data_IF_905418798259
#
_entry.id   IF_905418798259
#
_cell.length_a   1.000
_cell.length_b   1.000
_cell.length_c   1.000
_cell.angle_alpha   90.00
_cell.angle_beta   90.00
_cell.angle_gamma   90.00
#
_symmetry.space_group_name_H-M   'P 1'
#
loop_
_entity.id
_entity.type
_entity.pdbx_description
1 polymer ?
#
# COMPACT_ATOMS: atom_id res chain seq x y z
N UNK A 1 19.60 6.85 -21.72
CA UNK A 1 20.06 5.26 -20.99
C UNK A 1 20.81 4.98 -22.09
N UNK A 2 22.06 4.61 -21.61
CA UNK A 2 23.07 3.57 -22.25
C UNK A 2 22.83 2.20 -22.33
N UNK A 3 23.13 1.15 -22.84
CA UNK A 3 23.47 -0.31 -22.41
C UNK A 3 23.85 -0.57 -21.11
N UNK A 4 24.89 0.13 -21.07
CA UNK A 4 25.30 -0.61 -18.66
C UNK A 4 24.61 -0.10 -17.92
N UNK A 5 23.44 1.37 -18.26
CA UNK A 5 22.40 1.48 -17.32
C UNK A 5 21.15 0.28 -17.09
N UNK A 6 20.85 -0.07 -18.66
CA UNK A 6 20.13 -0.97 -18.82
C UNK A 6 20.28 -2.21 -18.37
N UNK A 7 21.26 -2.78 -18.01
CA UNK A 7 22.35 -3.69 -17.42
C UNK A 7 21.93 -3.53 -16.27
N UNK A 8 22.65 -2.84 -15.26
CA UNK A 8 22.47 -2.58 -14.31
C UNK A 8 21.00 -2.40 -13.37
N UNK A 9 19.94 -1.93 -14.47
CA UNK A 9 18.37 -1.44 -13.92
C UNK A 9 17.89 -3.38 -14.19
N UNK A 10 18.52 -4.14 -15.07
CA UNK A 10 18.23 -5.20 -15.14
C UNK A 10 18.24 -6.48 -13.57
N UNK A 11 19.86 -6.08 -13.85
CA UNK A 11 20.44 -7.10 -12.39
C UNK A 11 19.82 -6.23 -10.81
N UNK A 12 18.97 -5.19 -10.96
CA UNK A 12 18.67 -4.40 -9.68
C UNK A 12 17.45 -4.69 -9.32
N UNK A 13 16.66 -4.43 -10.75
CA UNK A 13 15.24 -3.66 -10.57
C UNK A 13 14.47 -4.78 -11.25
N UNK A 14 14.50 -6.62 -10.75
CA UNK A 14 14.60 -7.57 -11.70
C UNK A 14 13.13 -7.95 -11.65
N UNK A 15 12.31 -7.04 -10.79
CA UNK A 15 10.33 -7.06 -11.03
C UNK A 15 9.66 -6.33 -11.95
N UNK A 16 8.88 -6.06 -12.87
CA UNK A 16 8.30 -5.05 -13.80
C UNK A 16 7.61 -4.19 -12.70
N UNK A 17 7.38 -4.72 -11.63
CA UNK A 17 6.89 -3.39 -10.86
C UNK A 17 7.60 -2.18 -10.29
N UNK A 18 9.10 -2.80 -9.66
CA UNK A 18 10.01 -1.94 -9.34
C UNK A 18 10.83 -1.29 -10.06
N UNK A 19 10.87 -1.71 -11.62
CA UNK A 19 11.43 -1.31 -12.81
C UNK A 19 10.41 -0.08 -13.29
N UNK A 20 9.17 -0.32 -13.27
CA UNK A 20 7.95 0.70 -14.02
C UNK A 20 8.16 1.86 -12.58
N UNK A 21 8.24 1.36 -11.47
CA UNK A 21 8.20 2.26 -10.47
C UNK A 21 9.25 3.84 -10.41
N UNK A 22 10.66 2.67 -10.18
CA UNK A 22 11.75 3.47 -11.05
C UNK A 22 11.54 4.39 -11.97
N UNK A 23 11.38 3.85 -13.16
CA UNK A 23 10.88 5.00 -14.22
C UNK A 23 9.36 5.99 -14.23
N UNK A 24 8.77 5.70 -13.61
CA UNK A 24 7.46 6.64 -12.88
C UNK A 24 8.03 7.67 -12.27
N UNK A 25 9.08 7.84 -11.45
CA UNK A 25 9.76 8.70 -10.49
C UNK A 25 10.91 9.33 -11.04
N UNK A 26 11.55 8.77 -11.86
CA UNK A 26 12.42 9.41 -12.44
C UNK A 26 11.90 10.67 -13.29
N UNK A 27 10.80 10.57 -13.98
CA UNK A 27 10.02 11.08 -15.00
C UNK A 27 9.66 12.27 -14.42
N UNK A 28 9.15 11.59 -12.68
CA UNK A 28 8.38 12.65 -12.05
C UNK A 28 9.51 13.88 -11.71
N UNK A 29 10.71 13.42 -11.24
CA UNK A 29 11.77 14.38 -11.08
C UNK A 29 12.80 14.64 -11.83
N UNK A 30 12.06 14.65 -13.10
CA UNK A 30 13.22 14.97 -14.23
C UNK A 30 14.33 16.25 -14.51
N UNK A 31 12.92 17.30 -14.41
CA UNK A 31 13.54 18.28 -14.03
C UNK A 31 14.37 18.79 -12.83
N UNK A 32 13.98 18.56 -11.84
CA UNK A 32 15.09 18.56 -10.08
C UNK A 32 16.38 18.14 -10.52
N UNK A 33 16.59 16.87 -11.86
CA UNK A 33 17.95 16.21 -10.97
C UNK A 33 18.93 16.45 -12.08
N UNK A 34 20.44 17.22 -11.82
CA UNK A 34 21.32 17.50 -12.81
C UNK A 34 22.41 16.49 -12.09
N UNK A 35 23.06 15.75 -13.02
CA UNK A 35 24.15 14.59 -12.38
C UNK A 35 24.83 14.45 -14.18
N UNK A 36 25.87 13.92 -13.89
CA UNK A 36 26.95 13.39 -15.07
C UNK A 36 26.59 12.29 -15.53
N UNK A 37 25.90 11.42 -14.76
CA UNK A 37 25.46 10.24 -15.38
C UNK A 37 24.15 9.42 -14.84
N UNK A 38 23.60 8.88 -15.58
CA UNK A 38 21.89 7.78 -14.45
C UNK A 38 22.32 6.97 -13.55
N UNK A 39 23.65 6.65 -13.42
CA UNK A 39 23.49 5.54 -12.03
C UNK A 39 23.76 6.48 -11.00
N UNK A 40 24.29 7.33 -10.73
CA UNK A 40 23.79 8.48 -9.43
C UNK A 40 22.32 8.29 -8.87
N UNK A 41 21.29 8.78 -10.12
CA UNK A 41 20.03 8.51 -9.43
C UNK A 41 19.76 7.35 -9.62
N UNK A 42 19.80 6.02 -10.41
CA UNK A 42 19.31 4.50 -9.88
C UNK A 42 19.84 4.36 -8.58
N UNK A 43 21.38 4.66 -8.06
CA UNK A 43 21.78 4.28 -6.53
C UNK A 43 20.88 4.81 -5.70
N UNK A 44 20.62 6.32 -6.17
CA UNK A 44 19.88 7.04 -5.06
C UNK A 44 18.33 6.54 -4.82
N UNK A 45 17.77 5.64 -6.31
CA UNK A 45 16.70 5.21 -6.08
C UNK A 45 16.75 3.99 -5.04
N UNK A 46 17.76 3.48 -5.23
CA UNK A 46 18.14 1.91 -4.20
C UNK A 46 17.80 2.63 -3.00
N UNK A 47 18.97 2.85 -2.64
CA UNK A 47 18.63 3.41 -1.21
C UNK A 47 17.83 4.62 -0.85
N UNK A 48 17.01 5.27 -1.52
CA UNK A 48 16.35 6.38 -0.69
C UNK A 48 14.91 6.26 -1.87
N UNK A 49 14.88 5.73 -2.24
CA UNK A 49 13.41 5.73 -3.54
C UNK A 49 12.70 7.31 -4.21
N UNK A 50 14.28 7.70 -4.76
CA UNK A 50 14.20 9.46 -5.07
C UNK A 50 13.25 10.14 -4.62
N UNK A 51 13.83 9.99 -3.19
CA UNK A 51 12.63 11.10 -2.74
C UNK A 51 13.31 12.80 -2.11
N UNK A 52 12.46 13.41 -3.18
CA UNK A 52 13.30 15.00 -2.73
C UNK A 52 12.51 15.65 -2.12
N UNK A 53 12.77 16.75 -1.58
CA UNK A 53 11.77 17.37 -1.27
C UNK A 53 11.48 18.50 -2.02
N UNK A 54 10.34 18.98 -2.07
CA UNK A 54 9.72 19.43 -3.28
C UNK A 54 10.72 21.78 -2.60
N UNK A 55 10.99 21.42 -1.83
CA UNK A 55 11.53 23.05 -1.34
C UNK A 55 12.47 23.07 -1.85
N UNK A 56 13.15 22.31 -2.97
CA UNK A 56 14.67 22.62 -3.69
C UNK A 56 14.04 22.90 -5.09
N UNK A 57 15.13 23.33 -5.80
CA UNK A 57 14.91 23.82 -7.39
C UNK A 57 15.84 23.25 -7.68
N UNK A 58 17.10 22.77 -7.22
CA UNK A 58 18.14 21.48 -8.28
C UNK A 58 18.77 20.86 -7.32
N UNK A 59 18.72 19.68 -7.55
CA UNK A 59 19.37 18.68 -7.21
C UNK A 59 20.59 18.05 -7.34
N UNK A 60 21.56 18.29 -7.25
CA UNK A 60 22.99 17.80 -8.06
C UNK A 60 23.72 16.18 -7.06
N UNK A 61 23.29 15.45 -7.88
CA UNK A 61 23.61 13.54 -7.48
C UNK A 61 25.25 13.56 -8.34
N UNK A 62 26.30 13.48 -6.75
CA UNK A 62 27.48 13.45 -7.29
C UNK A 62 27.58 11.63 -7.31
N UNK A 63 28.91 11.46 -8.45
CA UNK A 63 29.03 9.63 -8.77
C UNK A 63 29.66 9.00 -7.09
N UNK A 64 30.17 9.62 -6.00
CA UNK A 64 30.36 8.49 -4.70
C UNK A 64 29.07 8.16 -4.43
N UNK A 65 27.77 8.94 -4.67
CA UNK A 65 26.67 7.84 -4.11
C UNK A 65 26.36 6.21 -5.30
N UNK A 66 27.69 6.32 -6.04
CA UNK A 66 27.03 4.74 -6.77
C UNK A 66 28.31 3.76 -6.04
N UNK A 67 29.01 4.14 -5.07
CA UNK A 67 29.84 3.05 -4.44
C UNK A 67 29.43 1.42 -3.86
N UNK A 68 27.94 1.89 -3.21
CA UNK A 68 27.65 0.59 -2.87
C UNK A 68 26.87 0.05 -3.96
N UNK A 69 26.13 0.31 -5.02
CA UNK A 69 25.86 -0.26 -6.33
C UNK A 69 27.11 -1.29 -7.04
N UNK A 70 27.78 0.07 -6.49
CA UNK A 70 29.58 -0.68 -7.96
C UNK A 70 29.76 -1.67 -6.71
N UNK A 71 29.38 -1.83 -5.66
CA UNK A 71 30.28 -3.20 -5.18
C UNK A 71 29.83 -4.48 -5.32
N UNK A 72 28.26 -4.03 -5.59
CA UNK A 72 26.79 -4.80 -5.67
C UNK A 72 26.81 -5.46 -7.30
N UNK A 73 27.09 -4.71 -7.86
CA UNK A 73 27.55 -5.29 -9.60
C UNK A 73 28.68 -6.05 -9.54
N UNK A 74 29.40 -5.53 -9.15
CA UNK A 74 31.30 -6.47 -9.04
C UNK A 74 31.22 -7.86 -8.47
N UNK A 75 29.97 -7.80 -6.89
CA UNK A 75 29.80 -9.06 -6.13
C UNK A 75 28.86 -9.88 -6.82
N UNK A 76 28.09 -9.44 -8.09
CA UNK A 76 27.24 -10.56 -9.13
C UNK A 76 28.03 -11.03 -10.16
N UNK A 77 28.70 -10.30 -10.83
CA UNK A 77 29.36 -10.54 -11.90
C UNK A 77 30.41 -11.49 -11.36
N UNK A 78 31.53 -10.97 -10.56
CA UNK A 78 32.56 -12.20 -10.17
C UNK A 78 31.79 -13.52 -9.44
N UNK A 79 30.64 -13.25 -9.23
CA UNK A 79 30.36 -14.45 -8.17
C UNK A 79 31.08 -14.18 -6.77
N UNK A 80 31.64 -13.10 -6.62
CA UNK A 80 32.40 -12.78 -5.22
C UNK A 80 31.88 -12.74 -3.85
N UNK A 81 32.54 -13.14 -2.45
CA UNK A 81 31.82 -13.18 -1.92
C UNK A 81 32.02 -11.41 -1.26
N UNK A 82 30.16 -10.80 -0.46
CA UNK A 82 29.50 -9.93 -0.88
C UNK A 82 28.43 -9.13 -0.66
N UNK A 83 27.83 -8.21 -0.52
CA UNK A 83 26.38 -7.90 -0.81
C UNK A 83 25.90 -7.65 -1.86
N UNK A 84 24.90 -8.48 -2.82
CA UNK A 84 24.71 -8.13 -3.72
C UNK A 84 23.32 -7.64 -4.05
N UNK A 85 23.02 -6.72 -3.11
CA UNK A 85 21.99 -5.64 -3.23
C UNK A 85 22.32 -4.66 -2.39
N UNK A 86 22.26 -3.48 -2.81
CA UNK A 86 22.46 -2.16 -1.90
C UNK A 86 21.72 -1.99 -0.42
N UNK A 87 22.34 -1.74 0.66
CA UNK A 87 20.92 -1.46 1.65
C UNK A 87 20.08 0.15 1.08
N UNK A 88 18.91 -0.28 1.17
CA UNK A 88 17.71 0.95 0.52
C UNK A 88 16.32 0.16 0.41
N UNK A 89 15.66 0.36 -0.53
CA UNK A 89 14.03 -0.49 -1.02
C UNK A 89 13.90 -1.94 -0.99
N UNK A 90 15.02 -2.43 -1.49
CA UNK A 90 14.91 -3.84 -2.10
C UNK A 90 15.47 -4.65 -0.37
N UNK A 91 16.21 -4.17 0.33
CA UNK A 91 16.39 -5.00 1.63
C UNK A 91 15.97 -4.44 2.86
N UNK A 92 15.11 -2.81 2.97
CA UNK A 92 15.16 -2.90 4.56
C UNK A 92 13.60 -3.18 5.06
N UNK A 93 12.75 -4.07 3.87
CA UNK A 93 11.67 -4.19 4.08
C UNK A 93 11.60 -6.21 4.28
N UNK A 94 13.01 -6.44 4.12
CA UNK A 94 13.45 -7.89 3.87
C UNK A 94 12.38 -8.86 5.50
N UNK A 95 11.86 -9.98 5.06
CA UNK A 95 11.31 -10.56 6.00
C UNK A 95 10.00 -9.96 6.82
N UNK A 96 9.34 -9.12 5.94
CA UNK A 96 8.14 -8.27 6.82
C UNK A 96 6.88 -8.90 5.80
N UNK A 97 5.46 -8.63 6.04
CA UNK A 97 4.80 -8.70 5.55
C UNK A 97 4.22 -7.80 3.80
N UNK A 98 5.26 -6.39 4.18
CA UNK A 98 4.90 -5.80 3.31
C UNK A 98 6.02 -6.01 1.72
N UNK A 99 7.12 -6.53 1.80
CA UNK A 99 7.79 -6.92 0.91
C UNK A 99 7.13 -8.72 0.34
N UNK A 100 6.24 -9.69 1.39
CA UNK A 100 5.53 -10.57 0.55
C UNK A 100 4.33 -9.79 0.03
N UNK A 101 3.91 -8.77 0.44
CA UNK A 101 2.64 -8.32 -0.65
C UNK A 101 3.23 -7.84 -1.63
N UNK A 102 4.80 -7.29 -2.00
CA UNK A 102 5.03 -6.35 -3.00
C UNK A 102 5.50 -7.68 -4.11
N UNK A 103 5.68 -8.97 -3.57
CA UNK A 103 5.86 -10.27 -4.45
C UNK A 103 5.12 -10.85 -4.74
N UNK A 104 3.79 -10.48 -3.94
CA UNK A 104 2.68 -11.26 -4.47
C UNK A 104 2.10 -10.52 -5.52
N UNK A 105 1.98 -9.32 -5.26
CA UNK A 105 1.35 -8.02 -6.80
C UNK A 105 2.35 -8.68 -7.98
N UNK A 106 3.31 -8.95 -7.78
CA UNK A 106 4.21 -9.00 -8.98
C UNK A 106 3.97 -10.33 -10.03
N UNK A 107 2.65 -11.10 -9.04
CA UNK A 107 2.31 -12.21 -9.81
C UNK A 107 0.32 -12.25 -9.77
N UNK A 108 0.37 -11.01 -9.74
CA UNK A 108 -1.31 -10.80 -9.63
C UNK A 108 -1.68 -10.43 -10.98
N UNK A 109 -1.98 -11.02 -11.88
CA UNK A 109 -2.95 -10.26 -13.24
C UNK A 109 -3.97 -9.92 -12.98
N UNK A 110 -4.45 -8.43 -12.17
CA UNK A 110 -5.09 -7.88 -11.81
C UNK A 110 -5.18 -6.34 -11.82
N UNK A 111 -5.21 -5.35 -13.12
CA UNK A 111 -5.02 -4.22 -12.88
C UNK A 111 -5.25 -3.08 -11.54
N UNK A 112 -5.97 -3.69 -10.57
CA UNK A 112 -6.09 -2.69 -9.73
C UNK A 112 -5.66 -3.38 -8.29
N UNK A 113 -4.88 -3.81 -8.79
CA UNK A 113 -4.01 -5.11 -7.52
C UNK A 113 -2.07 -4.64 -8.36
N UNK A 114 -1.93 -4.31 -9.27
CA UNK A 114 -0.79 -3.95 -10.10
C UNK A 114 -0.86 -2.28 -9.73
N UNK A 115 -1.73 -1.38 -9.61
CA UNK A 115 -2.14 -0.41 -9.40
C UNK A 115 -1.65 0.22 -8.24
N UNK A 116 -2.09 -0.79 -6.99
CA UNK A 116 -1.47 -0.54 -5.50
C UNK A 116 -0.12 -0.98 -5.35
N UNK A 117 0.44 -1.91 -6.18
CA UNK A 117 1.81 -2.23 -5.88
C UNK A 117 2.27 -0.54 -6.04
N UNK A 118 2.15 0.06 -7.28
CA UNK A 118 2.86 1.52 -7.49
C UNK A 118 3.00 2.48 -6.40
N UNK A 119 1.36 2.65 -5.92
CA UNK A 119 0.97 3.02 -4.71
C UNK A 119 1.36 2.92 -3.36
N UNK A 120 1.83 1.59 -3.51
CA UNK A 120 2.62 0.92 -2.10
C UNK A 120 4.02 1.22 -2.32
N UNK A 121 4.90 1.10 -3.42
CA UNK A 121 6.02 1.87 -3.62
C UNK A 121 6.42 3.18 -3.65
N UNK A 122 5.13 3.81 -3.31
CA UNK A 122 4.80 5.30 -3.09
C UNK A 122 4.98 5.46 -1.56
N UNK A 123 5.46 5.11 -0.84
CA UNK A 123 4.97 5.18 1.00
C UNK A 123 6.43 5.09 1.45
N UNK A 124 5.92 6.40 2.43
CA UNK A 124 7.39 6.45 3.38
C UNK A 124 7.18 5.41 4.52
N UNK A 125 8.69 5.13 5.18
CA UNK A 125 9.12 4.33 5.44
C UNK A 125 8.42 4.03 6.94
N UNK A 126 7.76 5.34 7.58
CA UNK A 126 6.66 5.10 9.01
C UNK A 126 5.47 4.56 8.37
N UNK A 127 4.78 4.85 7.33
CA UNK A 127 3.59 4.08 6.61
C UNK A 127 3.69 3.04 6.68
N UNK A 128 4.78 2.27 5.82
CA UNK A 128 4.58 0.56 5.51
C UNK A 128 4.79 0.07 6.83
N UNK A 129 5.90 0.76 7.47
CA UNK A 129 5.34 -0.18 9.29
C UNK A 129 4.39 -0.02 9.85
N UNK A 130 3.81 1.32 9.57
CA UNK A 130 2.05 0.88 10.08
C UNK A 130 1.38 -0.39 9.77
N UNK A 131 1.11 -0.47 8.12
CA UNK A 131 0.83 -1.46 7.45
C UNK A 131 1.16 -2.23 8.05
N UNK A 132 2.33 -2.88 8.32
CA UNK A 132 3.15 -3.93 9.03
C UNK A 132 2.49 -4.35 9.97
N UNK A 133 2.68 -3.33 10.82
CA UNK A 133 1.84 -3.77 11.48
C UNK A 133 0.75 -4.09 12.07
N UNK A 134 -0.60 -3.19 11.44
CA UNK A 134 -1.64 -3.07 11.12
C UNK A 134 -1.99 -4.37 11.09
N UNK A 135 -1.72 -5.57 9.44
CA UNK A 135 -2.41 -6.52 9.36
C UNK A 135 -1.65 -7.84 10.15
N UNK A 136 -0.31 -7.77 10.80
CA UNK A 136 -0.31 -8.39 11.57
C UNK A 136 -1.61 -8.99 12.89
N UNK A 137 -2.23 -7.76 13.31
CA UNK A 137 -2.97 -7.85 14.28
C UNK A 137 -4.25 -8.08 13.86
N UNK A 138 -5.01 -7.39 12.67
CA UNK A 138 -6.11 -7.57 11.70
C UNK A 138 -5.78 -9.37 11.27
N UNK A 139 -4.77 -10.70 11.11
CA UNK A 139 -4.87 -11.45 11.14
C UNK A 139 -5.06 -12.30 12.54
N UNK A 140 -4.15 -11.69 13.49
CA UNK A 140 -4.47 -12.14 14.78
C UNK A 140 -5.58 -12.72 15.50
N UNK A 141 -6.39 -10.95 15.36
CA UNK A 141 -8.05 -10.89 15.68
C UNK A 141 -8.51 -11.71 14.81
N UNK A 142 -8.58 -12.04 13.94
CA UNK A 142 -9.33 -12.76 12.97
C UNK A 142 -9.00 -14.23 12.85
N UNK A 143 -8.07 -14.65 13.74
CA UNK A 143 -7.44 -16.30 13.55
C UNK A 143 -8.32 -16.51 15.11
N UNK A 144 -8.50 -15.30 16.03
CA UNK A 144 -9.12 -15.25 17.10
C UNK A 144 -10.35 -16.05 17.39
N UNK A 145 -11.65 -15.02 16.35
CA UNK A 145 -12.87 -14.12 16.66
C UNK A 145 -13.31 -15.19 15.00
N UNK A 146 -12.53 -15.09 14.57
CA UNK A 146 -12.81 -15.58 13.02
C UNK A 146 -14.20 -14.45 12.15
N UNK A 147 -13.88 -13.57 12.71
CA UNK A 147 -14.67 -12.30 12.53
C UNK A 147 -13.84 -11.59 11.15
N UNK A 148 -14.32 -10.72 9.90
CA UNK A 148 -13.59 -9.71 9.76
C UNK A 148 -13.05 -8.29 10.65
N UNK A 149 -11.53 -8.15 10.51
CA UNK A 149 -11.15 -6.89 11.45
C UNK A 149 -10.77 -6.50 10.06
N UNK A 150 -10.49 -5.12 9.98
CA UNK A 150 -10.00 -3.89 9.20
C UNK A 150 -9.17 -3.12 9.55
N UNK A 151 -8.49 -2.46 8.41
CA UNK A 151 -7.74 -1.13 8.85
C UNK A 151 -7.60 -0.26 7.45
N UNK A 152 -7.90 0.76 7.79
CA UNK A 152 -8.11 2.04 6.82
C UNK A 152 -6.73 3.00 6.97
N UNK A 153 -6.37 3.44 5.93
CA UNK A 153 -5.45 4.22 5.68
C UNK A 153 -5.60 5.39 4.43
N UNK A 154 -6.03 6.59 4.73
CA UNK A 154 -5.86 7.82 4.42
C UNK A 154 -5.43 9.22 4.40
N UNK A 155 -5.98 9.86 3.89
CA UNK A 155 -4.83 11.43 3.94
C UNK A 155 -3.75 11.56 3.48
N UNK A 156 -3.07 10.45 3.58
CA UNK A 156 -1.53 10.63 3.00
C UNK A 156 -1.38 11.22 1.72
N UNK A 157 -0.32 11.97 2.04
CA UNK A 157 -0.09 13.30 0.49
C UNK A 157 0.57 12.07 -0.85
N UNK A 158 -0.27 12.73 -1.84
CA UNK A 158 -0.58 12.14 -3.15
C UNK A 158 -0.71 10.61 -3.08
N UNK A 159 -0.84 9.72 -1.57
CA UNK A 159 -1.54 8.37 -1.94
C UNK A 159 -3.18 8.45 -1.70
N UNK A 160 -4.09 8.14 -2.47
CA UNK A 160 -5.53 8.13 -2.51
C UNK A 160 -5.72 7.63 -0.92
N UNK A 161 -6.53 6.26 -1.03
CA UNK A 161 -6.61 5.73 0.07
C UNK A 161 -6.78 4.16 0.67
N UNK A 162 -6.24 3.53 0.88
CA UNK A 162 -6.22 1.72 1.16
C UNK A 162 -7.31 1.66 2.65
N UNK A 163 -8.08 0.83 2.21
CA UNK A 163 -8.84 -0.50 3.39
C UNK A 163 -8.03 -1.74 3.00
N UNK A 164 -7.50 -2.10 4.14
CA UNK A 164 -7.64 -3.94 3.89
C UNK A 164 -8.22 -4.61 5.26
N UNK A 165 -9.03 -5.30 4.41
CA UNK A 165 -10.04 -6.38 5.40
C UNK A 165 -9.13 -7.80 5.07
N UNK A 166 -9.17 -8.42 6.65
CA UNK A 166 -8.83 -9.81 6.91
C UNK A 166 -9.60 -10.71 7.68
N UNK A 167 -9.56 -11.60 6.72
CA UNK A 167 -11.46 -12.96 7.04
C UNK A 167 -11.20 -13.88 6.52
N UNK A 168 -11.91 -14.22 6.56
CA UNK A 168 -12.18 -16.28 6.58
C UNK A 168 -13.86 -16.37 5.61
N UNK A 169 -14.70 -14.81 5.20
CA UNK A 169 -16.34 -15.23 4.64
C UNK A 169 -15.88 -15.77 3.48
N UNK A 170 -17.10 -15.99 3.24
CA UNK A 170 -16.80 -16.82 1.39
C UNK A 170 -16.43 -15.17 0.60
N UNK A 171 -16.07 -15.57 -0.21
CA UNK A 171 -15.51 -14.54 -1.44
C UNK A 171 -16.37 -13.57 -1.72
N UNK A 172 -17.82 -13.85 -2.36
CA UNK A 172 -18.82 -12.82 -2.77
C UNK A 172 -19.02 -11.97 -1.77
N UNK A 173 -19.04 -12.33 -0.10
CA UNK A 173 -20.08 -11.40 0.81
C UNK A 173 -18.45 -10.93 1.07
N UNK A 174 -17.52 -11.18 1.00
CA UNK A 174 -16.43 -10.72 1.28
C UNK A 174 -16.08 -9.50 0.23
N UNK A 175 -16.46 -9.45 -0.44
CA UNK A 175 -16.29 -8.61 -1.60
C UNK A 175 -16.73 -7.53 -1.61
N UNK A 176 -18.54 -7.94 -1.63
CA UNK A 176 -19.54 -7.00 -1.80
C UNK A 176 -19.17 -6.09 -0.59
N UNK A 177 -18.77 -6.83 0.73
CA UNK A 177 -18.36 -5.82 1.88
C UNK A 177 -17.21 -5.00 1.91
N UNK A 178 -16.59 -4.95 0.98
CA UNK A 178 -14.55 -4.92 0.60
C UNK A 178 -15.16 -3.62 -0.07
N UNK A 179 -16.31 -3.44 -1.47
CA UNK A 179 -16.45 -2.42 -2.27
C UNK A 179 -17.37 -1.49 -1.67
N UNK A 180 -18.51 -1.71 -0.66
CA UNK A 180 -19.24 -0.88 0.23
C UNK A 180 -18.08 0.16 1.54
N UNK A 181 -17.45 -0.85 1.96
CA UNK A 181 -16.25 0.25 2.76
C UNK A 181 -15.57 0.81 2.09
N UNK A 182 -14.78 0.87 1.11
CA UNK A 182 -14.13 1.53 -0.05
C UNK A 182 -15.01 2.53 -0.60
N UNK A 183 -16.47 2.65 -0.96
CA UNK A 183 -17.13 3.30 -1.40
C UNK A 183 -17.43 4.48 -0.03
N UNK A 184 -17.61 3.65 0.95
CA UNK A 184 -17.76 5.00 1.95
C UNK A 184 -16.56 5.72 2.50
N UNK A 185 -15.74 5.08 2.63
CA UNK A 185 -14.28 5.90 2.93
C UNK A 185 -14.12 6.84 2.00
N UNK A 186 -14.13 6.41 0.40
CA UNK A 186 -13.41 7.01 -0.43
C UNK A 186 -14.62 8.71 -0.54
N UNK A 187 -15.81 8.65 -0.24
CA UNK A 187 -16.80 9.56 0.01
C UNK A 187 -16.25 10.59 1.32
N UNK A 188 -16.11 9.49 2.43
CA UNK A 188 -15.98 10.34 3.05
C UNK A 188 -14.74 11.33 3.21
N UNK A 189 -13.53 10.80 2.77
CA UNK A 189 -12.38 11.48 2.76
C UNK A 189 -11.82 12.31 1.25
N UNK A 190 -12.93 12.42 0.83
CA UNK A 190 -13.02 12.98 -0.46
C UNK A 190 -12.22 13.13 -1.42
N UNK A 191 -11.70 11.28 -1.11
CA UNK A 191 -10.67 11.01 -2.57
C UNK A 191 -11.33 10.72 -3.98
N UNK A 192 -10.78 10.86 -5.22
CA UNK A 192 -10.30 10.73 -5.80
C UNK A 192 -9.90 9.20 -5.87
N UNK A 193 -9.64 8.43 -5.69
CA UNK A 193 -8.43 7.73 -6.00
C UNK A 193 -8.73 6.49 -4.11
N UNK A 194 -9.51 5.20 -4.45
CA UNK A 194 -9.08 4.09 -3.35
C UNK A 194 -8.90 2.83 -3.86
N UNK A 195 -8.00 1.65 -2.81
CA UNK A 195 -8.09 0.37 -3.00
C UNK A 195 -8.38 -0.35 -1.99
N UNK A 196 -8.54 -1.18 -2.62
CA UNK A 196 -9.39 -2.36 -1.35
C UNK A 196 -9.03 -3.51 -1.14
N UNK A 197 -8.17 -4.11 -0.64
CA UNK A 197 -7.73 -5.59 -0.53
C UNK A 197 -8.40 -6.49 0.29
N UNK A 198 -8.54 -7.53 0.39
CA UNK A 198 -9.50 -8.70 1.29
C UNK A 198 -7.93 -9.77 1.75
N UNK A 199 -7.23 -10.19 2.75
CA UNK A 199 -6.25 -10.66 2.95
C UNK A 199 -7.23 -12.22 3.73
N UNK A 200 -6.65 -13.28 3.40
CA UNK A 200 -6.42 -14.36 4.37
C UNK A 200 -5.82 -14.71 5.39
N UNK A 201 -6.65 -14.44 6.23
CA UNK A 201 -6.07 -14.73 7.71
C UNK A 201 -4.76 -15.32 8.23
N UNK A 202 -4.43 -16.46 7.67
CA UNK A 202 -4.08 -17.37 8.03
C UNK A 202 -2.30 -17.49 6.79
N UNK A 203 -2.52 -16.81 5.64
CA UNK A 203 -1.46 -16.75 4.85
C UNK A 203 -1.27 -15.66 4.36
N UNK A 204 -1.69 -14.42 4.81
CA UNK A 204 -1.73 -12.87 4.62
C UNK A 204 -1.90 -13.17 3.17
N UNK A 205 -2.16 -13.78 2.31
CA UNK A 205 -1.66 -13.69 0.57
C UNK A 205 -3.63 -13.07 0.35
N UNK A 206 -3.48 -11.88 -0.40
CA UNK A 206 -4.39 -11.51 -1.23
C UNK A 206 -5.76 -12.61 -1.44
N UNK A 207 -6.69 -12.27 -1.09
CA UNK A 207 -7.94 -12.86 -1.79
C UNK A 207 -8.31 -12.35 -3.59
N UNK A 208 -8.46 -11.01 -3.28
CA UNK A 208 -8.67 -10.42 -4.04
C UNK A 208 -8.68 -9.02 -3.71
N UNK A 209 -8.50 -8.49 -5.06
CA UNK A 209 -8.38 -6.42 -5.10
C UNK A 209 -9.36 -5.40 -5.81
N UNK A 210 -9.28 -4.44 -5.32
CA UNK A 210 -10.50 -3.76 -6.41
C UNK A 210 -9.63 -1.85 -6.05
N UNK A 211 -10.03 -0.77 -7.31
CA UNK A 211 -9.37 0.54 -7.05
C UNK A 211 -11.30 0.81 -7.45
N UNK A 212 -11.09 2.31 -6.75
CA UNK A 212 -12.49 3.22 -7.20
C UNK A 212 -11.41 4.68 -7.53
N UNK A 213 -11.60 4.56 -8.81
CA UNK A 213 -10.88 5.32 -9.50
C UNK A 213 -11.70 7.08 -9.74
N UNK A 214 -13.20 6.70 -10.09
CA UNK A 214 -14.08 7.57 -10.55
C UNK A 214 -14.21 9.32 -9.39
N UNK A 215 -14.29 10.13 -9.77
CA UNK A 215 -14.22 11.37 -9.52
C UNK A 215 -14.57 11.72 -8.16
N UNK A 216 -14.41 12.25 -6.94
CA UNK A 216 -15.35 12.16 -6.83
C UNK A 216 -16.62 13.31 -6.33
N UNK A 217 -17.39 13.03 -6.52
CA UNK A 217 -18.76 13.97 -6.69
C UNK A 217 -19.82 13.91 -5.37
N UNK A 218 -20.36 14.91 -4.93
CA UNK A 218 -21.64 14.77 -3.51
C UNK A 218 -22.83 14.14 -4.03
N UNK A 219 -23.18 13.57 -3.15
CA UNK A 219 -24.29 12.85 -3.06
C UNK A 219 -25.27 12.88 -1.66
N UNK A 220 -26.59 13.34 -1.78
CA UNK A 220 -27.11 13.60 -0.45
C UNK A 220 -27.34 11.92 0.01
N UNK A 221 -27.59 10.89 -0.79
CA UNK A 221 -27.50 9.82 -0.09
C UNK A 221 -26.24 9.25 0.67
N UNK A 222 -24.87 9.92 0.09
CA UNK A 222 -23.82 9.41 0.64
C UNK A 222 -23.60 10.38 1.48
N UNK A 223 -23.91 11.37 1.47
CA UNK A 223 -24.00 12.35 2.82
C UNK A 223 -24.42 11.92 4.35
N UNK A 224 -25.57 11.21 3.96
CA UNK A 224 -26.68 10.51 4.90
C UNK A 224 -25.52 9.31 5.12
N UNK A 225 -25.33 8.45 4.51
CA UNK A 225 -24.36 7.03 4.36
C UNK A 225 -23.57 7.07 5.38
N UNK A 226 -22.26 8.28 5.50
CA UNK A 226 -21.15 8.54 5.91
C UNK A 226 -21.74 9.75 7.02
N UNK A 227 -22.45 10.37 7.80
CA UNK A 227 -22.82 11.00 8.84
C UNK A 227 -22.35 10.20 10.21
N UNK A 228 -22.32 9.04 10.33
CA UNK A 228 -22.08 8.34 11.25
C UNK A 228 -20.98 7.74 11.26
N UNK A 229 -20.16 7.93 10.76
CA UNK A 229 -18.96 6.69 10.05
C UNK A 229 -17.94 7.19 11.45
N UNK A 230 -17.56 6.40 12.21
CA UNK A 230 -16.04 6.33 12.60
C UNK A 230 -14.89 7.16 11.77
N UNK A 231 -14.05 8.24 12.33
CA UNK A 231 -12.88 8.97 11.00
C UNK A 231 -11.84 7.43 11.05
N UNK A 232 -11.29 7.71 9.85
CA UNK A 232 -10.41 6.53 9.49
C UNK A 232 -9.63 6.67 10.89
N UNK A 233 -8.66 5.65 11.34
CA UNK A 233 -7.69 5.89 12.02
C UNK A 233 -6.64 6.90 12.06
N UNK A 234 -6.68 8.21 12.80
CA UNK A 234 -5.46 9.06 12.40
C UNK A 234 -4.30 8.04 13.04
N UNK A 235 -3.66 7.96 12.57
CA UNK A 235 -2.34 7.41 12.74
C UNK A 235 -1.27 8.28 14.21
N UNK A 236 -1.27 8.25 15.23
CA UNK A 236 -0.62 8.77 16.50
C UNK A 236 0.62 8.24 15.84
N UNK A 237 1.94 8.51 15.95
CA UNK A 237 3.42 7.54 15.81
C UNK A 237 3.53 7.49 17.38
N UNK A 238 3.32 7.72 18.06
CA UNK A 238 3.59 7.03 19.65
C UNK A 238 2.88 5.74 20.15
N UNK A 239 1.63 5.23 19.60
CA UNK A 239 0.91 4.38 20.08
C UNK A 239 0.18 3.75 19.79
N UNK A 240 0.99 3.19 18.54
CA UNK A 240 0.59 1.99 17.32
C UNK A 240 -0.91 2.45 16.28
N UNK A 241 -1.47 1.40 15.57
CA UNK A 241 -2.46 1.51 15.14
C UNK A 241 -3.47 1.61 15.76
N UNK A 242 -5.00 2.58 16.05
CA UNK A 242 -6.06 2.41 16.94
C UNK A 242 -7.13 1.11 15.96
N UNK A 243 -6.99 0.07 16.29
CA UNK A 243 -7.85 -0.92 15.62
C UNK A 243 -8.98 -1.32 15.87
N UNK A 244 -9.73 0.03 15.82
CA UNK A 244 -11.14 0.77 16.13
C UNK A 244 -12.12 1.10 15.28
N UNK A 245 -11.70 0.70 13.94
CA UNK A 245 -12.37 0.73 12.82
C UNK A 245 -14.00 0.31 12.48
N UNK A 246 -14.06 -0.85 12.93
CA UNK A 246 -15.63 -1.24 12.73
C UNK A 246 -16.38 -1.63 13.98
N UNK A 247 -15.90 -0.97 15.44
CA UNK A 247 -16.35 -1.67 16.73
C UNK A 247 -16.40 -0.07 17.75
N UNK A 248 -16.96 1.13 17.42
CA UNK A 248 -17.15 1.87 18.03
C UNK A 248 -18.51 1.31 19.14
N UNK A 249 -18.90 0.84 20.21
CA UNK A 249 -19.75 0.21 20.62
C UNK A 249 -21.37 0.74 20.15
N UNK A 250 -21.51 -0.25 19.24
CA UNK A 250 -23.25 0.19 18.06
C UNK A 250 -23.92 0.85 19.02
N UNK A 251 -24.65 1.68 19.19
CA UNK A 251 -26.14 2.15 19.41
C UNK A 251 -26.40 0.35 19.47
N UNK A 252 -27.17 0.02 20.40
CA UNK A 252 -27.80 -1.96 20.47
C UNK A 252 -28.51 -1.75 19.43
N UNK A 253 -28.18 -2.37 18.28
CA UNK A 253 -29.06 -2.38 16.59
C UNK A 253 -30.06 -3.60 17.47
N UNK A 254 -30.99 -3.57 17.11
CA UNK A 254 -32.22 -4.54 17.34
C UNK A 254 -32.17 -5.65 16.26
N UNK A 255 -32.49 -6.89 17.27
CA UNK A 255 -31.59 -7.97 16.60
C UNK A 255 -32.56 -8.01 15.25
N UNK A 256 -33.80 -7.40 14.88
CA UNK A 256 -34.83 -7.94 13.79
C UNK A 256 -34.76 -6.64 13.00
N UNK A 257 -33.78 -4.87 13.33
CA UNK A 257 -33.61 -4.62 12.80
C UNK A 257 -32.78 -4.51 10.95
N UNK A 258 -32.89 -3.66 9.98
CA UNK A 258 -32.59 -4.19 8.81
C UNK A 258 -30.78 -3.94 9.04
N UNK A 259 -30.14 -4.65 9.11
CA UNK A 259 -28.92 -5.18 8.80
C UNK A 259 -27.64 -3.80 8.40
N UNK A 260 -27.01 -3.13 9.45
CA UNK A 260 -26.22 -1.86 8.91
C UNK A 260 -25.20 -2.50 7.72
N UNK A 261 -25.24 -3.41 7.32
CA UNK A 261 -24.25 -3.86 6.31
C UNK A 261 -25.50 -3.56 4.45
N UNK A 262 -26.20 -3.20 4.92
CA UNK A 262 -26.92 -3.14 3.95
C UNK A 262 -27.22 -4.24 2.91
N UNK A 263 -27.46 -5.45 3.58
CA UNK A 263 -27.82 -6.49 2.86
C UNK A 263 -29.26 -6.98 2.61
N UNK A 264 -30.08 -6.27 3.13
CA UNK A 264 -31.66 -5.66 3.48
C UNK A 264 -32.46 -7.14 4.76
N UNK A 265 -31.52 -7.88 4.79
CA UNK A 265 -31.64 -8.95 5.88
C UNK A 265 -31.55 -8.44 7.10
N UNK A 266 -32.35 -9.20 8.34
CA UNK A 266 -32.40 -8.60 9.33
C UNK A 266 -30.66 -8.86 9.90
N UNK A 267 -30.85 -7.78 11.33
CA UNK A 267 -29.43 -8.09 11.69
C UNK A 267 -29.24 -9.26 12.60
N UNK A 268 -30.27 -10.13 13.02
CA UNK A 268 -29.50 -11.40 13.61
C UNK A 268 -29.25 -12.58 12.22
N UNK A 269 -29.78 -12.60 11.07
CA UNK A 269 -29.56 -12.60 10.09
C UNK A 269 -28.32 -12.71 9.02
N UNK A 270 -27.53 -11.83 9.81
CA UNK A 270 -26.34 -11.64 8.78
C UNK A 270 -25.03 -11.12 9.70
N UNK A 271 -25.23 -9.89 10.67
CA UNK A 271 -24.37 -9.41 11.28
C UNK A 271 -24.08 -9.50 12.79
N UNK A 272 -25.21 -10.31 13.31
CA UNK A 272 -24.88 -10.96 14.51
C UNK A 272 -24.54 -12.37 14.28
#
# INVERSE_FOLDING_TARGET
MDVFLLDVMCEMLNSPLYLLSYIKRRVDYSDLITTASELPILSYHLQNNLWFNKEYDLVYLQEDITADLDVAMLARYEGIEGDKTPAGILTVYQGTYFENLIDEINHIENPAVIALGFQLLELDGKTVGIINRAVGELSRRSLSDNKNHDFTLAGYDNFGGLTIHCNLRNSEDARRHLVQHCELRKYSERSDDWFGICLNPRTLKIRFGLRLNEPWTRSDEMDKATENMAKPQKIKYRDGPSFSTMYTRAKKIGRNSPCPCGSGKKYKKCCL
#
